data_IF_062806084936
#
_entry.id   IF_062806084936
#
_cell.length_a   1.000
_cell.length_b   1.000
_cell.length_c   1.000
_cell.angle_alpha   90.00
_cell.angle_beta   90.00
_cell.angle_gamma   90.00
#
_symmetry.space_group_name_H-M   'P 1'
#
loop_
_entity.id
_entity.type
_entity.pdbx_description
1 polymer ?
#
# COMPACT_ATOMS: atom_id res chain seq x y z
N UNK A 1 1.26 22.42 2.04
CA UNK A 1 -0.16 22.46 3.02
C UNK A 1 -1.17 21.29 2.26
N UNK A 2 -1.46 20.55 3.23
CA UNK A 2 -2.35 19.55 2.77
C UNK A 2 -4.41 20.48 2.92
N UNK A 3 -4.29 20.45 2.07
CA UNK A 3 -6.09 21.21 1.80
C UNK A 3 -6.95 20.47 2.75
N UNK A 4 -7.73 21.63 3.62
CA UNK A 4 -8.60 21.38 4.52
C UNK A 4 -9.71 20.50 4.37
N UNK A 5 -10.14 19.00 5.72
CA UNK A 5 -10.97 17.98 5.46
C UNK A 5 -12.37 18.48 4.49
N UNK A 6 -12.64 19.74 4.72
CA UNK A 6 -14.23 20.44 4.36
C UNK A 6 -13.88 20.28 2.36
N UNK A 7 -12.92 20.39 1.87
CA UNK A 7 -12.91 20.43 0.49
C UNK A 7 -12.39 19.13 -0.05
N UNK A 8 -11.79 18.07 0.63
CA UNK A 8 -11.38 16.85 -0.51
C UNK A 8 -12.64 15.87 -0.39
N UNK A 9 -13.71 16.39 -0.21
CA UNK A 9 -15.20 15.57 -0.77
C UNK A 9 -15.47 16.34 -1.91
N UNK A 10 -15.44 17.73 -2.20
CA UNK A 10 -15.68 18.62 -3.02
C UNK A 10 -14.48 18.25 -4.61
N UNK A 11 -13.52 17.19 -4.05
CA UNK A 11 -12.91 16.89 -5.56
C UNK A 11 -13.19 16.18 -6.20
N UNK A 12 -12.84 15.90 -7.50
CA UNK A 12 -13.35 15.57 -8.68
C UNK A 12 -13.22 14.02 -8.25
N UNK A 13 -11.67 13.53 -7.69
CA UNK A 13 -11.13 12.15 -7.98
C UNK A 13 -11.71 11.61 -6.79
N UNK A 14 -11.93 12.29 -5.72
CA UNK A 14 -12.40 11.76 -4.31
C UNK A 14 -14.01 10.92 -4.97
N UNK A 15 -14.62 12.29 -5.29
CA UNK A 15 -16.17 11.48 -5.57
C UNK A 15 -16.34 10.73 -6.54
N UNK A 16 -15.30 10.51 -7.80
CA UNK A 16 -15.21 9.50 -8.65
C UNK A 16 -15.16 8.31 -8.15
N UNK A 17 -13.97 8.31 -7.24
CA UNK A 17 -13.30 7.01 -6.37
C UNK A 17 -14.65 6.50 -5.69
N UNK A 18 -15.38 7.34 -4.85
CA UNK A 18 -16.62 7.04 -4.44
C UNK A 18 -17.82 6.24 -5.07
N UNK A 19 -18.31 7.29 -6.37
CA UNK A 19 -18.92 6.46 -7.16
C UNK A 19 -18.52 4.80 -7.94
N UNK A 20 -16.91 4.60 -7.91
CA UNK A 20 -16.42 3.06 -8.34
C UNK A 20 -16.60 2.39 -7.04
N UNK A 21 -17.09 3.05 -5.86
CA UNK A 21 -16.59 1.55 -5.09
C UNK A 21 -15.05 2.10 -4.50
N UNK A 22 -14.52 2.28 -4.97
CA UNK A 22 -12.92 3.09 -4.36
C UNK A 22 -13.00 3.47 -2.28
N UNK A 23 -12.19 2.94 -2.00
CA UNK A 23 -12.16 3.55 -0.28
C UNK A 23 -11.38 4.78 -0.74
N UNK A 24 -10.08 4.96 -1.75
CA UNK A 24 -9.16 5.99 -1.82
C UNK A 24 -9.24 6.58 -3.32
N UNK A 25 -9.42 7.16 -3.19
CA UNK A 25 -8.35 8.34 -5.06
C UNK A 25 -7.38 7.60 -5.18
N UNK A 26 -6.17 7.03 -4.57
CA UNK A 26 -5.12 6.86 -4.80
C UNK A 26 -5.45 5.49 -5.64
N UNK A 27 -6.10 4.85 -5.75
CA UNK A 27 -6.71 3.09 -6.44
C UNK A 27 -6.41 3.81 -8.32
N UNK A 28 -6.73 5.47 -8.40
CA UNK A 28 -6.73 5.38 -9.98
C UNK A 28 -4.63 5.24 -10.33
N UNK A 29 -4.09 5.80 -9.03
CA UNK A 29 -2.69 5.81 -9.80
C UNK A 29 -1.84 4.27 -9.54
N UNK A 30 -2.45 3.94 -8.84
CA UNK A 30 -2.14 1.82 -9.12
C UNK A 30 -2.77 1.22 -10.52
N UNK A 31 -3.76 1.55 -10.78
CA UNK A 31 -4.77 1.27 -12.08
C UNK A 31 -3.75 2.00 -13.39
N UNK A 32 -3.29 3.02 -13.13
CA UNK A 32 -2.49 3.72 -14.08
C UNK A 32 -1.53 2.74 -14.28
N UNK A 33 -0.77 2.67 -13.18
CA UNK A 33 0.82 2.12 -12.88
C UNK A 33 1.09 0.81 -13.50
N UNK A 34 -0.41 -0.05 -13.21
CA UNK A 34 -0.24 -1.72 -13.46
C UNK A 34 -0.41 -1.49 -15.08
N UNK A 35 -1.48 -0.57 -15.62
CA UNK A 35 -1.29 -0.83 -17.28
C UNK A 35 -0.46 -0.14 -17.84
N UNK A 36 0.47 0.90 -17.35
CA UNK A 36 1.35 1.48 -17.96
C UNK A 36 2.89 0.36 -18.17
N UNK A 37 3.09 -0.21 -16.87
CA UNK A 37 4.47 -1.07 -17.24
C UNK A 37 4.16 -2.58 -16.73
N UNK A 38 2.75 -3.31 -17.12
CA UNK A 38 2.21 -4.26 -16.61
C UNK A 38 2.75 -4.81 -15.75
N UNK A 39 2.59 -4.16 -14.80
CA UNK A 39 3.09 -4.45 -13.48
C UNK A 39 2.96 -5.80 -12.53
N UNK A 40 1.71 -6.65 -12.86
CA UNK A 40 1.22 -7.55 -12.90
C UNK A 40 1.84 -8.90 -13.79
N UNK A 41 2.34 -8.76 -14.42
CA UNK A 41 2.62 -10.05 -15.30
C UNK A 41 3.92 -10.82 -14.74
N UNK A 42 3.65 -11.93 -13.96
CA UNK A 42 4.20 -13.42 -13.76
C UNK A 42 3.90 -13.12 -12.36
N UNK A 43 3.27 -12.04 -11.66
CA UNK A 43 3.47 -11.75 -10.39
C UNK A 43 2.07 -13.02 -9.76
N UNK A 44 2.96 -13.57 -8.65
CA UNK A 44 1.77 -14.43 -8.38
C UNK A 44 1.37 -14.10 -6.86
N UNK A 45 2.60 -13.03 -5.68
CA UNK A 45 2.39 -13.45 -4.60
C UNK A 45 2.56 -11.50 -4.55
N UNK A 46 1.76 -10.64 -3.66
CA UNK A 46 1.98 -8.97 -3.55
C UNK A 46 1.85 -9.08 -2.42
N UNK A 47 3.24 -8.10 -1.79
CA UNK A 47 3.37 -7.44 -1.07
C UNK A 47 2.92 -5.78 -0.57
N UNK A 48 1.81 -5.48 -0.06
CA UNK A 48 1.69 -3.71 0.06
C UNK A 48 1.26 -3.06 1.10
N UNK A 49 2.46 -2.19 1.18
CA UNK A 49 2.83 -1.68 2.28
C UNK A 49 1.77 -0.18 2.52
N UNK A 50 1.68 0.05 3.75
CA UNK A 50 1.00 1.10 3.92
C UNK A 50 -0.70 1.42 3.61
N UNK A 51 -1.16 0.53 3.60
CA UNK A 51 -2.53 -0.48 2.75
C UNK A 51 -3.51 0.62 2.86
N UNK A 52 -3.64 0.88 4.32
CA UNK A 52 -4.72 1.72 4.74
C UNK A 52 -5.47 3.04 4.02
N UNK A 53 -6.22 2.97 3.13
CA UNK A 53 -7.79 2.68 3.57
C UNK A 53 -8.30 1.29 3.08
N UNK A 54 -6.71 0.66 1.80
CA UNK A 54 -6.97 -0.55 1.40
C UNK A 54 -7.18 -0.77 -0.10
N UNK A 55 -7.42 0.95 -0.62
CA UNK A 55 -7.86 1.44 -2.07
C UNK A 55 -6.84 0.70 -3.38
N UNK A 56 -5.63 0.71 -2.63
CA UNK A 56 -5.16 -0.09 -3.63
C UNK A 56 -5.22 -1.83 -3.73
N UNK A 57 -5.29 -1.94 -2.29
CA UNK A 57 -5.41 -3.27 -2.09
C UNK A 57 -6.56 -4.24 -3.10
N UNK A 58 -8.00 -2.59 -2.73
CA UNK A 58 -9.20 -3.21 -4.13
C UNK A 58 -8.96 -3.24 -5.32
N UNK A 59 -8.27 -2.59 -5.96
CA UNK A 59 -7.25 -2.52 -7.59
C UNK A 59 -6.75 -3.92 -7.43
N UNK A 60 -5.87 -4.72 -6.78
CA UNK A 60 -5.24 -5.68 -6.49
C UNK A 60 -5.77 -6.91 -6.82
N UNK A 61 -7.02 -6.88 -6.38
CA UNK A 61 -7.92 -7.68 -5.99
C UNK A 61 -8.80 -7.79 -7.57
N UNK A 62 -9.50 -6.57 -7.75
CA UNK A 62 -9.92 -6.34 -9.23
C UNK A 62 -9.27 -6.93 -10.26
N UNK A 63 -7.85 -6.61 -10.60
CA UNK A 63 -6.67 -6.83 -11.82
C UNK A 63 -6.49 -8.47 -11.74
N UNK A 64 -6.23 -8.93 -10.78
CA UNK A 64 -6.39 -10.42 -10.54
C UNK A 64 -6.33 -10.96 -9.31
N UNK A 65 -7.61 -12.25 -9.35
CA UNK A 65 -8.01 -12.58 -8.16
C UNK A 65 -7.40 -13.81 -7.55
N UNK A 66 -6.57 -14.04 -8.09
CA UNK A 66 -5.54 -15.15 -8.13
C UNK A 66 -4.43 -14.95 -7.36
N UNK A 67 -4.15 -13.22 -7.40
CA UNK A 67 -2.70 -13.39 -6.47
C UNK A 67 -2.95 -13.41 -4.79
N UNK A 68 -1.80 -13.69 -4.20
CA UNK A 68 -1.49 -13.97 -2.92
C UNK A 68 -1.06 -12.37 -2.54
N UNK A 69 -2.31 -11.72 -2.30
CA UNK A 69 -1.77 -10.53 -1.72
C UNK A 69 -1.84 -10.54 0.24
N UNK A 70 -0.86 -9.99 0.50
CA UNK A 70 -0.71 -9.33 2.04
C UNK A 70 -0.45 -8.28 1.81
N UNK A 71 -1.43 -7.37 2.76
CA UNK A 71 -1.33 -6.01 3.03
C UNK A 71 -1.16 -5.51 4.47
N UNK A 72 0.04 -4.50 4.87
CA UNK A 72 0.24 -3.93 5.85
C UNK A 72 -0.27 -2.50 5.80
N UNK A 73 -0.59 -1.91 6.99
CA UNK A 73 -0.66 -0.83 8.00
C UNK A 73 -0.89 -1.00 9.41
N UNK A 74 -0.20 0.36 9.94
CA UNK A 74 -0.34 0.66 11.37
C UNK A 74 -2.13 0.92 11.84
N UNK A 75 -3.02 1.35 10.63
CA UNK A 75 -3.97 1.72 11.21
C UNK A 75 -4.77 0.51 10.60
N UNK A 76 -6.23 0.41 10.95
CA UNK A 76 -7.06 -0.43 11.25
C UNK A 76 -7.50 -0.41 9.56
N UNK A 77 -8.15 -1.10 8.95
CA UNK A 77 -8.75 -1.09 7.85
C UNK A 77 -9.99 -1.83 7.85
N UNK A 78 -11.06 -2.27 6.90
CA UNK A 78 -12.24 -2.89 6.72
C UNK A 78 -11.73 -3.88 5.82
N UNK A 79 -11.38 -5.19 6.39
CA UNK A 79 -10.96 -6.33 5.18
C UNK A 79 -11.39 -5.94 3.79
N UNK A 80 -10.25 -6.76 2.92
CA UNK A 80 -11.18 -6.63 1.53
C UNK A 80 -10.90 -7.99 1.22
N UNK A 81 -11.99 -8.30 0.60
CA UNK A 81 -12.06 -9.83 0.49
C UNK A 81 -10.47 -10.30 -0.55
N UNK A 82 -10.59 -11.19 -0.86
CA UNK A 82 -8.91 -11.78 -1.95
C UNK A 82 -7.28 -10.85 -1.08
N UNK A 83 -8.00 -10.54 -0.14
CA UNK A 83 -6.51 -10.03 0.68
C UNK A 83 -6.21 -10.64 1.85
N UNK A 84 -5.58 -10.82 2.28
CA UNK A 84 -5.16 -10.80 3.54
C UNK A 84 -4.52 -9.56 4.28
N UNK A 85 -4.88 -8.95 5.66
CA UNK A 85 -4.50 -7.98 6.22
C UNK A 85 -3.98 -8.13 7.30
N UNK A 86 -2.46 -7.55 7.67
CA UNK A 86 -1.91 -7.38 8.60
C UNK A 86 -1.94 -6.36 9.48
N UNK A 87 -2.58 -5.71 10.48
CA UNK A 87 -1.66 -4.59 11.41
C UNK A 87 -0.95 -4.53 11.90
N UNK A 88 0.08 -3.56 11.66
CA UNK A 88 1.29 -4.04 12.27
C UNK A 88 1.98 -2.74 11.83
N UNK A 89 3.46 -1.90 12.54
CA UNK A 89 4.49 -0.94 12.15
C UNK A 89 5.10 -1.93 11.60
N UNK A 90 5.40 -1.42 10.45
CA UNK A 90 6.35 -2.17 8.75
C UNK A 90 8.17 -2.10 9.99
N UNK A 91 8.39 -1.07 10.49
CA UNK A 91 9.34 -0.83 11.37
C UNK A 91 9.77 -2.10 12.33
N UNK A 92 8.91 -2.66 12.98
CA UNK A 92 8.68 -3.84 14.16
C UNK A 92 9.45 -4.70 13.88
N UNK A 93 10.16 -5.46 14.13
CA UNK A 93 10.65 -6.86 14.35
C UNK A 93 9.24 -7.97 13.98
N UNK A 94 8.24 -7.99 14.95
CA UNK A 94 7.18 -9.08 14.98
C UNK A 94 6.36 -8.73 13.82
N UNK A 95 6.26 -7.39 13.24
CA UNK A 95 5.79 -7.76 11.75
C UNK A 95 6.11 -8.11 10.65
N UNK A 96 7.41 -8.04 10.33
CA UNK A 96 8.22 -8.07 9.88
C UNK A 96 8.05 -10.27 9.71
N UNK A 97 7.89 -10.66 11.08
CA UNK A 97 8.14 -11.86 10.94
C UNK A 97 6.79 -11.90 10.63
N UNK A 98 5.68 -12.11 10.93
CA UNK A 98 4.13 -11.77 10.73
C UNK A 98 4.23 -12.29 9.12
N UNK A 99 4.54 -10.87 8.46
CA UNK A 99 4.58 -10.85 6.79
C UNK A 99 5.17 -12.27 6.29
N UNK A 100 6.46 -12.54 7.08
CA UNK A 100 7.44 -13.71 6.62
C UNK A 100 6.56 -15.15 6.59
N UNK A 101 6.06 -15.31 8.34
CA UNK A 101 5.02 -16.19 8.61
C UNK A 101 3.60 -16.35 7.64
N UNK A 102 2.95 -15.55 7.07
CA UNK A 102 2.02 -15.71 6.28
C UNK A 102 2.01 -15.64 4.67
N UNK A 103 3.08 -15.04 3.90
CA UNK A 103 3.71 -15.23 2.67
C UNK A 103 4.24 -16.65 2.27
N UNK A 104 4.73 -17.11 3.69
CA UNK A 104 5.36 -18.44 3.49
C UNK A 104 6.72 -18.31 2.88
N UNK A 105 7.61 -17.08 2.53
CA UNK A 105 8.79 -16.56 2.15
C UNK A 105 8.72 -15.17 1.36
N UNK A 106 9.56 -15.21 0.35
CA UNK A 106 9.67 -14.04 -0.51
C UNK A 106 8.59 -13.84 -1.10
N UNK A 107 8.22 -12.92 -1.71
CA UNK A 107 7.40 -12.26 -2.69
C UNK A 107 7.76 -11.55 -4.02
N UNK A 108 6.76 -11.68 -5.20
CA UNK A 108 6.85 -11.71 -6.53
C UNK A 108 6.84 -9.59 -7.09
N UNK A 109 6.26 -9.56 -5.86
CA UNK A 109 6.08 -7.52 -5.79
C UNK A 109 6.08 -6.93 -4.41
N UNK A 110 6.78 -6.07 -4.16
CA UNK A 110 6.48 -4.90 -3.09
C UNK A 110 5.70 -3.77 -3.42
N UNK A 111 5.03 -3.50 -3.20
CA UNK A 111 4.03 -1.97 -3.65
C UNK A 111 4.23 -1.13 -2.23
N UNK A 112 4.30 0.06 -2.44
CA UNK A 112 3.98 0.72 -1.07
C UNK A 112 3.73 2.89 -1.46
N UNK A 113 2.31 3.39 -1.42
CA UNK A 113 2.11 4.51 -1.02
C UNK A 113 2.09 5.40 0.26
N UNK A 114 3.18 4.85 1.29
CA UNK A 114 3.51 5.36 2.31
C UNK A 114 3.72 6.34 2.54
N UNK A 115 2.95 7.29 3.36
CA UNK A 115 3.03 8.89 3.83
C UNK A 115 3.00 9.06 5.24
N UNK A 116 3.85 9.75 6.44
CA UNK A 116 3.87 9.78 7.46
C UNK A 116 2.64 10.86 7.41
N UNK A 117 2.39 11.22 9.10
CA UNK A 117 1.11 12.34 9.35
C UNK A 117 1.78 13.76 9.35
N UNK A 118 1.78 14.54 8.21
CA UNK A 118 2.12 15.75 8.23
C UNK A 118 1.94 16.27 9.16
N UNK A 119 2.91 16.93 9.94
CA UNK A 119 3.36 18.36 11.02
C UNK A 119 3.45 19.75 10.61
N UNK A 120 3.75 20.35 9.55
CA UNK A 120 3.42 20.92 8.97
C UNK A 120 4.62 21.77 9.50
N UNK A 121 6.19 21.18 10.07
CA UNK A 121 7.25 21.41 9.93
C UNK A 121 7.88 20.84 9.07
N UNK A 122 8.48 21.61 7.98
CA UNK A 122 9.03 20.53 6.98
C UNK A 122 10.14 19.98 7.13
N UNK A 123 11.10 20.75 8.51
CA UNK A 123 12.01 19.45 8.30
C UNK A 123 12.14 18.20 8.90
N UNK A 124 10.79 18.28 10.10
CA UNK A 124 10.50 17.25 10.20
C UNK A 124 9.97 16.02 9.47
N UNK A 125 8.95 16.92 8.56
CA UNK A 125 8.22 16.46 7.56
C UNK A 125 9.28 15.32 6.36
N UNK A 126 9.65 15.94 6.12
CA UNK A 126 11.07 15.23 5.33
C UNK A 126 11.79 14.14 6.05
N UNK A 127 12.67 14.52 7.31
CA UNK A 127 12.69 13.36 8.20
C UNK A 127 12.10 12.03 7.96
N UNK A 128 11.02 12.55 8.53
CA UNK A 128 10.06 11.54 8.30
C UNK A 128 9.12 10.27 7.64
N UNK A 129 9.63 11.85 6.05
CA UNK A 129 9.43 10.64 4.71
C UNK A 129 10.67 9.99 4.56
N UNK A 130 11.75 10.04 4.83
CA UNK A 130 13.01 9.44 4.19
C UNK A 130 13.27 7.84 5.62
N UNK A 131 12.97 8.22 6.83
CA UNK A 131 13.10 7.38 7.50
C UNK A 131 12.01 6.24 7.12
N UNK A 132 10.63 6.73 6.26
CA UNK A 132 9.92 5.86 5.77
C UNK A 132 10.20 4.98 4.81
N UNK A 133 10.65 5.40 3.78
CA UNK A 133 11.01 5.47 2.87
C UNK A 133 12.22 4.21 3.07
N UNK A 134 13.19 4.69 3.78
CA UNK A 134 14.33 3.83 3.94
C UNK A 134 13.72 2.51 4.93
N UNK A 135 12.43 2.50 5.83
CA UNK A 135 12.25 1.36 6.40
C UNK A 135 11.30 0.62 5.35
N UNK A 136 11.00 1.39 4.32
CA UNK A 136 9.94 0.49 2.78
C UNK A 136 11.34 -0.54 1.92
N UNK A 137 12.03 0.42 1.73
CA UNK A 137 13.44 -0.44 0.93
C UNK A 137 13.96 -1.18 1.91
N UNK A 138 14.32 -1.19 2.93
CA UNK A 138 14.94 -2.01 3.73
C UNK A 138 13.84 -3.38 3.89
N UNK A 139 12.71 -3.55 4.03
CA UNK A 139 12.20 -4.50 4.26
C UNK A 139 11.25 -5.03 2.41
N UNK A 140 11.88 -4.09 1.52
CA UNK A 140 11.61 -4.87 0.55
C UNK A 140 12.79 -5.71 -0.13
N UNK A 141 13.74 -5.30 0.09
CA UNK A 141 15.46 -5.68 -0.36
C UNK A 141 15.45 -7.35 0.56
N UNK A 142 14.86 -7.46 2.07
CA UNK A 142 14.23 -8.28 2.91
C UNK A 142 13.42 -9.62 1.84
N UNK A 143 11.99 -9.31 1.59
CA UNK A 143 11.35 -9.97 1.39
C UNK A 143 11.02 -10.33 -0.40
N UNK A 144 11.44 -9.06 -1.19
CA UNK A 144 11.60 -9.21 -2.64
C UNK A 144 12.23 -10.61 -3.22
N UNK A 145 11.85 -11.47 -4.17
CA UNK A 145 12.49 -12.52 -5.36
C UNK A 145 13.66 -11.93 -5.82
N UNK A 146 14.70 -12.56 -6.54
CA UNK A 146 15.31 -12.05 -6.97
C UNK A 146 14.86 -11.86 -8.41
N UNK A 147 14.15 -12.32 -8.54
CA UNK A 147 13.40 -11.58 -10.21
C UNK A 147 11.97 -11.02 -10.03
N UNK A 148 11.57 -10.45 -8.57
CA UNK A 148 11.16 -9.21 -8.49
C UNK A 148 11.56 -7.90 -8.76
#
# INVERSE_FOLDING_TARGET
>A
MGRPRGDRKKEHYYRFAKKQGYRSRSAFKLKQIARQHRLLHGVKSVLELCCSPGGWTQVLVELDRTLQITAVDLNPMQPVEGARFIQGDITSPETIDEIVRVTGGLVDLVIADCSPKVSGYWEVDVARQLFLVESTMGLAMKLLSSHG
#
